data_IF_926582294987
#
_entry.id   IF_926582294987
#
_cell.length_a   1.000
_cell.length_b   1.000
_cell.length_c   1.000
_cell.angle_alpha   90.00
_cell.angle_beta   90.00
_cell.angle_gamma   90.00
#
_symmetry.space_group_name_H-M   'P 1'
#
loop_
_entity.id
_entity.type
_entity.pdbx_description
1 polymer ?
#
# COMPACT_ATOMS: atom_id res chain seq x y z
N UNK A 1 -7.62 2.97 -19.94
CA UNK A 1 -7.93 2.40 -18.67
C UNK A 1 -8.60 3.90 -18.36
N UNK A 2 -9.50 3.39 -17.35
CA UNK A 2 -10.36 4.67 -16.85
C UNK A 2 -9.20 5.87 -16.18
N UNK A 3 -9.04 6.79 -15.72
CA UNK A 3 -8.25 7.44 -15.15
C UNK A 3 -8.76 7.70 -13.39
N UNK A 4 -8.19 6.98 -12.90
CA UNK A 4 -8.70 7.00 -11.63
C UNK A 4 -8.15 8.62 -11.06
N UNK A 5 -9.30 9.17 -10.33
CA UNK A 5 -8.41 10.08 -9.48
C UNK A 5 -7.67 10.51 -8.60
N UNK A 6 -6.96 11.65 -8.64
CA UNK A 6 -5.52 11.76 -7.97
C UNK A 6 -5.93 11.44 -6.17
N UNK A 7 -7.18 11.94 -5.51
CA UNK A 7 -8.06 11.95 -4.86
C UNK A 7 -8.23 10.39 -4.32
N UNK A 8 -8.11 9.42 -5.03
CA UNK A 8 -8.69 8.18 -4.97
C UNK A 8 -7.45 7.39 -5.30
N UNK A 9 -6.54 7.93 -5.92
CA UNK A 9 -4.74 7.30 -5.57
C UNK A 9 -4.54 7.28 -4.20
N UNK A 10 -4.28 8.69 -3.71
CA UNK A 10 -3.85 8.98 -2.29
C UNK A 10 -4.82 8.27 -1.39
N UNK A 11 -6.01 7.80 -1.45
CA UNK A 11 -6.58 7.48 -0.29
C UNK A 11 -6.22 5.69 -0.76
N UNK A 12 -5.84 5.35 -1.97
CA UNK A 12 -5.77 4.03 -2.04
C UNK A 12 -4.42 3.78 -1.24
N UNK A 13 -3.61 4.65 -1.12
CA UNK A 13 -2.15 4.56 -1.08
C UNK A 13 -2.18 4.52 0.94
N UNK A 14 -2.72 5.17 0.87
CA UNK A 14 -2.86 5.05 2.60
C UNK A 14 -3.10 4.37 3.43
N UNK A 15 -4.64 3.22 2.17
CA UNK A 15 -5.03 2.23 2.86
C UNK A 15 -4.81 0.59 2.62
N UNK A 16 -3.95 1.38 1.33
CA UNK A 16 -2.58 -0.23 1.76
C UNK A 16 -1.65 -0.10 2.47
N UNK A 17 -1.08 1.08 2.68
CA UNK A 17 0.13 1.47 3.45
C UNK A 17 -0.35 0.74 5.41
N UNK A 18 -1.98 1.41 5.42
CA UNK A 18 -2.13 0.83 6.83
C UNK A 18 -2.67 -1.00 7.22
N UNK A 19 -3.34 -1.30 5.67
CA UNK A 19 -3.03 -2.54 5.70
C UNK A 19 -1.54 -3.61 6.10
N UNK A 20 -1.27 -2.93 5.41
CA UNK A 20 0.60 -3.72 5.74
C UNK A 20 0.80 -3.57 6.90
N UNK A 21 0.84 -2.67 7.43
CA UNK A 21 1.47 -2.58 8.85
C UNK A 21 0.70 -3.52 10.19
N UNK A 22 -0.70 -2.99 9.51
CA UNK A 22 -1.73 -4.43 10.30
C UNK A 22 -1.04 -5.77 9.92
N UNK A 23 -0.98 -6.28 9.33
CA UNK A 23 -0.32 -7.49 8.77
C UNK A 23 0.88 -8.01 9.40
N UNK A 24 1.93 -7.09 9.31
CA UNK A 24 3.42 -6.83 9.87
C UNK A 24 3.49 -6.98 11.37
N UNK A 25 2.17 -6.14 11.76
CA UNK A 25 1.72 -6.64 13.77
C UNK A 25 1.52 -7.60 13.95
N UNK A 26 0.75 -8.02 12.94
CA UNK A 26 -0.08 -9.56 12.72
C UNK A 26 1.20 -10.69 13.15
N UNK A 27 1.81 -10.51 12.41
CA UNK A 27 3.15 -10.95 12.00
C UNK A 27 3.62 -11.43 13.37
N UNK A 28 4.33 -10.25 14.53
CA UNK A 28 4.70 -10.10 15.39
C UNK A 28 3.55 -10.71 16.43
N UNK A 29 2.37 -10.92 16.26
CA UNK A 29 2.19 -11.04 17.54
C UNK A 29 2.42 -12.44 18.24
N UNK A 30 2.39 -13.19 19.44
CA UNK A 30 3.06 -13.88 20.35
C UNK A 30 1.92 -14.99 20.33
N UNK A 31 2.58 -15.91 19.91
CA UNK A 31 1.39 -17.73 19.19
C UNK A 31 0.83 -17.67 17.70
N UNK A 32 1.49 -17.02 17.30
CA UNK A 32 0.81 -16.62 15.81
C UNK A 32 1.52 -18.29 14.97
N UNK A 33 0.92 -19.43 14.70
CA UNK A 33 1.38 -20.14 13.99
C UNK A 33 1.89 -20.87 12.40
N UNK A 34 2.79 -21.66 12.48
CA UNK A 34 3.37 -21.36 10.67
C UNK A 34 2.55 -21.05 9.79
N UNK A 35 1.19 -21.99 10.04
CA UNK A 35 0.15 -22.01 8.81
C UNK A 35 -0.83 -19.90 8.99
N UNK A 36 -0.59 -19.89 9.64
CA UNK A 36 -1.10 -17.98 10.00
C UNK A 36 0.30 -17.35 9.62
N UNK A 37 1.53 -17.52 10.08
CA UNK A 37 2.34 -16.92 9.34
C UNK A 37 2.63 -17.20 7.59
N UNK A 38 2.12 -18.27 7.13
CA UNK A 38 2.44 -18.60 5.49
C UNK A 38 1.18 -17.51 5.34
N UNK A 39 0.17 -17.40 5.45
CA UNK A 39 -1.00 -16.90 4.97
C UNK A 39 -1.01 -15.47 4.71
N UNK A 40 -0.52 -15.00 6.19
CA UNK A 40 0.73 -13.37 6.42
C UNK A 40 1.38 -13.27 5.64
N UNK A 41 2.04 -13.87 5.12
CA UNK A 41 3.60 -13.54 4.15
C UNK A 41 2.72 -13.77 2.93
N UNK A 42 1.44 -13.99 2.34
CA UNK A 42 0.89 -14.59 1.01
C UNK A 42 0.21 -12.95 1.07
N UNK A 43 -0.43 -12.40 1.66
CA UNK A 43 -1.38 -11.67 2.03
C UNK A 43 -0.19 -10.24 1.59
N UNK A 44 0.63 -9.73 2.61
CA UNK A 44 1.76 -8.97 2.58
C UNK A 44 2.46 -9.00 1.42
N UNK A 45 2.86 -10.24 0.38
CA UNK A 45 3.56 -9.93 -0.62
C UNK A 45 2.39 -9.34 -1.92
N UNK A 46 0.91 -9.49 -1.78
CA UNK A 46 -0.30 -9.22 -2.35
C UNK A 46 -0.21 -7.77 -2.21
N UNK A 47 0.04 -7.19 -0.97
CA UNK A 47 -0.36 -6.01 -0.79
C UNK A 47 0.88 -5.10 -1.34
N UNK A 48 2.38 -5.41 -0.98
CA UNK A 48 3.26 -5.10 -1.59
C UNK A 48 3.35 -4.57 -3.14
N UNK A 49 2.65 -5.57 -3.77
CA UNK A 49 2.81 -5.40 -4.87
C UNK A 49 1.55 -4.45 -5.73
N UNK A 50 0.45 -4.32 -4.93
CA UNK A 50 -0.23 -3.33 -5.11
C UNK A 50 -0.25 -2.06 -4.69
N UNK A 51 0.87 -2.06 -3.69
CA UNK A 51 1.73 -0.57 -3.76
C UNK A 51 2.42 -0.09 -4.45
N UNK A 52 2.99 -1.08 -4.86
CA UNK A 52 4.01 -0.68 -6.31
C UNK A 52 3.54 -0.07 -7.27
N UNK A 53 2.23 -0.82 -7.46
CA UNK A 53 1.23 -0.39 -8.72
C UNK A 53 1.29 1.19 -8.43
N UNK A 54 -0.09 1.38 -6.96
CA UNK A 54 -0.40 2.43 -7.16
C UNK A 54 0.90 3.72 -7.22
N UNK A 55 1.52 3.43 -6.63
CA UNK A 55 3.06 3.98 -7.01
C UNK A 55 3.50 4.66 -7.96
N UNK A 56 3.59 3.43 -8.79
CA UNK A 56 3.46 3.71 -10.67
C UNK A 56 2.25 5.18 -10.91
N UNK A 57 1.86 4.60 -10.92
CA UNK A 57 0.13 5.39 -11.06
C UNK A 57 0.51 7.05 -10.98
N UNK A 58 0.45 6.33 -9.36
CA UNK A 58 0.70 8.12 -8.53
C UNK A 58 1.92 9.31 -9.13
N UNK A 59 3.12 8.69 -9.19
CA UNK A 59 4.20 9.32 -10.07
C UNK A 59 3.79 9.63 -11.08
N UNK A 60 2.71 9.03 -12.36
CA UNK A 60 2.39 9.27 -13.14
C UNK A 60 1.37 10.71 -13.08
N UNK A 61 0.46 10.73 -12.31
CA UNK A 61 -0.31 11.61 -11.65
C UNK A 61 0.44 13.06 -11.60
N UNK A 62 1.29 12.70 -10.50
CA UNK A 62 2.52 13.63 -10.06
C UNK A 62 3.18 14.55 -11.04
N UNK A 63 3.56 13.84 -12.37
CA UNK A 63 4.27 14.63 -13.07
C UNK A 63 2.99 15.55 -13.97
N UNK A 64 2.10 15.21 -13.92
CA UNK A 64 0.93 16.33 -14.21
C UNK A 64 0.36 17.13 -13.26
N UNK A 65 0.77 16.75 -11.92
CA UNK A 65 -0.03 17.45 -10.86
C UNK A 65 1.01 17.88 -9.91
N UNK A 66 1.64 18.68 -9.78
CA UNK A 66 2.83 19.33 -9.02
C UNK A 66 2.12 19.36 -7.66
N UNK A 67 0.94 19.88 -6.95
CA UNK A 67 0.39 19.78 -6.06
C UNK A 67 0.35 18.97 -4.97
N UNK A 68 -0.10 17.41 -5.46
CA UNK A 68 0.10 16.08 -4.81
C UNK A 68 1.42 16.22 -4.31
N UNK A 69 1.19 15.58 -2.87
CA UNK A 69 2.46 15.32 -2.15
C UNK A 69 3.05 14.53 -2.63
N UNK A 70 4.40 14.72 -1.79
CA UNK A 70 5.18 13.34 -2.66
C UNK A 70 4.91 12.28 -2.03
N UNK A 71 5.30 11.23 -2.71
CA UNK A 71 4.67 9.91 -2.02
C UNK A 71 5.06 9.53 -0.81
N UNK A 72 6.36 9.46 -0.41
CA UNK A 72 6.89 9.56 1.36
C UNK A 72 6.05 9.93 2.03
N UNK A 73 5.54 11.33 1.90
CA UNK A 73 4.48 11.74 3.26
C UNK A 73 3.20 10.39 3.10
N UNK A 74 2.43 10.10 2.13
CA UNK A 74 1.67 9.31 2.22
C UNK A 74 1.53 7.88 2.96
N UNK A 75 2.39 7.18 2.93
CA UNK A 75 3.30 6.47 3.87
C UNK A 75 4.00 6.45 4.80
N UNK A 76 3.65 7.82 5.48
CA UNK A 76 4.74 7.98 7.18
C UNK A 76 3.69 7.42 7.76
#
# INVERSE_FOLDING_TARGET
MPEIKAATLVIAIQAVKQRIDALEAAQKEDGVSEEEMADLDEMLLAHDTAAEDLKRAYDAARETDAKLPQYGWLTR
#
